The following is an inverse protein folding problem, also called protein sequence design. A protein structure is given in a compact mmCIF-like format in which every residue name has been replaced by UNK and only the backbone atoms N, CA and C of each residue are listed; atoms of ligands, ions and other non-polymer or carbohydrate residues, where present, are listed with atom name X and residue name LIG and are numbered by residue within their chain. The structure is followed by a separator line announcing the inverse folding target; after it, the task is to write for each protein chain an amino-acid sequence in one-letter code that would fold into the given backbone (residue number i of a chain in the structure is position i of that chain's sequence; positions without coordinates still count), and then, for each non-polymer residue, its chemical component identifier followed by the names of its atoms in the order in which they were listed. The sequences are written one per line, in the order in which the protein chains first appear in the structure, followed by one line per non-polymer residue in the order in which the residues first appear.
data_IF_202888692510
#
_entry.id   IF_202888692510
#
_cell.length_a   1.000
_cell.length_b   1.000
_cell.length_c   1.000
_cell.angle_alpha   90.00
_cell.angle_beta   90.00
_cell.angle_gamma   90.00
#
_symmetry.space_group_name_H-M   'P 1'
#
loop_
_entity.id
_entity.type
_entity.pdbx_description
1 polymer ?
#
# COMPACT_ATOMS: atom_id res chain seq x y z
N UNK A 1 -10.80 33.60 -2.83
CA UNK A 1 -8.97 32.36 -2.83
C UNK A 1 -10.02 31.76 -1.55
N UNK A 2 -10.26 30.58 -1.55
CA UNK A 2 -10.88 29.59 -0.36
C UNK A 2 -9.70 29.26 0.16
N UNK A 3 -9.75 29.47 1.75
CA UNK A 3 -8.84 28.88 2.06
C UNK A 3 -9.23 27.38 3.18
N UNK A 4 -8.13 26.59 3.05
CA UNK A 4 -8.86 25.09 3.97
C UNK A 4 -7.91 24.42 2.94
N UNK A 5 -6.73 24.48 2.97
CA UNK A 5 -6.34 23.01 2.65
C UNK A 5 -4.49 23.54 3.85
N UNK A 6 -5.34 23.46 5.33
CA UNK A 6 -4.11 22.98 5.82
C UNK A 6 -3.83 21.51 6.26
N UNK A 7 -2.86 21.07 5.18
CA UNK A 7 -2.66 19.59 5.21
C UNK A 7 -2.67 18.89 6.50
N UNK A 8 -3.92 18.22 7.07
CA UNK A 8 -4.24 17.65 8.63
C UNK A 8 -2.84 17.14 8.26
N UNK A 9 -1.93 16.99 9.64
CA UNK A 9 -0.87 15.81 9.70
C UNK A 9 -1.26 15.44 10.28
N UNK A 10 -0.78 13.96 9.42
CA UNK A 10 -1.35 12.64 10.27
C UNK A 10 -1.31 12.44 11.67
N UNK A 11 -1.60 11.85 12.62
CA UNK A 11 -1.20 12.04 13.82
C UNK A 11 -1.01 10.28 14.07
N UNK A 12 -0.72 9.67 12.95
CA UNK A 12 -0.70 7.95 12.48
C UNK A 12 0.38 7.90 12.41
N UNK A 13 1.43 6.73 12.99
CA UNK A 13 2.69 6.30 13.20
C UNK A 13 3.75 7.25 13.61
N UNK A 14 4.62 6.55 13.93
CA UNK A 14 6.04 7.16 14.64
C UNK A 14 6.38 8.33 14.22
N UNK A 15 5.84 9.32 14.21
CA UNK A 15 6.05 10.84 14.33
C UNK A 15 6.38 11.02 12.13
N UNK A 16 4.96 10.67 11.67
CA UNK A 16 5.16 10.27 10.38
C UNK A 16 6.05 9.66 9.78
N UNK A 17 6.74 9.54 10.19
CA UNK A 17 8.03 8.31 9.51
C UNK A 17 7.73 7.00 8.65
N UNK A 18 6.89 6.13 9.72
CA UNK A 18 6.30 4.96 8.84
C UNK A 18 5.03 4.69 7.94
N UNK A 19 4.51 3.68 7.97
CA UNK A 19 2.91 3.80 7.40
C UNK A 19 1.86 3.90 7.94
N UNK A 20 1.08 4.36 7.11
CA UNK A 20 -0.22 4.38 7.70
C UNK A 20 -1.26 4.15 6.81
N UNK A 21 -2.69 2.76 7.33
CA UNK A 21 -3.42 2.81 6.02
C UNK A 21 -4.68 4.02 6.14
N UNK A 22 -4.76 4.84 7.03
CA UNK A 22 -5.61 6.04 6.62
C UNK A 22 -4.92 7.49 6.58
N UNK A 23 -3.54 7.82 6.10
CA UNK A 23 -3.26 8.43 5.55
C UNK A 23 -2.02 8.51 4.58
N UNK A 24 -1.61 7.07 4.40
CA UNK A 24 -0.34 7.31 3.57
C UNK A 24 -0.84 7.19 2.15
N UNK A 25 -0.29 7.71 1.30
CA UNK A 25 -1.63 8.43 -0.35
C UNK A 25 -1.60 7.19 -1.35
N UNK A 26 -0.41 6.07 -1.22
CA UNK A 26 -0.73 5.02 -2.26
C UNK A 26 -1.09 3.77 -1.64
N UNK A 27 -1.86 3.17 -1.75
CA UNK A 27 -2.51 1.88 -1.43
C UNK A 27 -1.41 0.57 -2.14
N UNK A 28 -0.69 -0.68 -1.60
CA UNK A 28 -0.45 -1.34 -2.88
C UNK A 28 -0.85 -3.30 -2.22
N UNK A 29 -1.95 -3.51 -3.19
CA UNK A 29 -2.68 -4.80 -2.81
C UNK A 29 -1.67 -6.21 -3.60
N UNK A 30 -1.23 -6.96 -2.99
CA UNK A 30 -0.48 -8.20 -3.18
C UNK A 30 -1.27 -9.55 -3.82
N UNK A 31 -2.22 -9.60 -4.74
CA UNK A 31 -2.88 -10.75 -4.99
C UNK A 31 -1.64 -12.06 -5.45
N UNK A 32 -1.80 -12.94 -4.14
CA UNK A 32 -1.45 -14.34 -3.97
C UNK A 32 -2.06 -15.16 -5.30
N UNK A 33 -1.21 -16.04 -5.70
CA UNK A 33 -2.11 -17.33 -6.57
C UNK A 33 -2.26 -17.94 -5.41
N UNK A 34 -3.79 -18.97 -6.33
CA UNK A 34 -4.58 -19.89 -5.45
C UNK A 34 -3.17 -20.67 -4.56
N UNK A 35 -3.83 -21.00 -3.92
CA UNK A 35 -2.80 -21.84 -2.65
C UNK A 35 -1.93 -20.89 -1.49
N UNK A 36 -2.03 -20.34 -1.41
CA UNK A 36 -1.34 -19.58 -0.67
C UNK A 36 -1.78 -18.74 0.60
N UNK A 37 -2.53 -19.19 1.07
CA UNK A 37 -3.86 -19.07 2.08
C UNK A 37 -2.83 -18.99 3.58
N UNK A 38 -2.00 -19.66 3.73
CA UNK A 38 -1.04 -19.27 4.75
C UNK A 38 -0.72 -18.21 4.70
N UNK A 39 -0.11 -17.20 3.45
CA UNK A 39 0.35 -15.68 3.39
C UNK A 39 -0.55 -14.87 3.60
N UNK A 40 -1.60 -15.08 3.67
CA UNK A 40 -3.10 -14.10 3.68
C UNK A 40 -2.96 -13.20 5.41
N UNK A 41 -3.49 -12.27 5.03
CA UNK A 41 -3.15 -11.72 6.55
C UNK A 41 -5.22 -12.27 7.32
N UNK A 42 -4.70 -13.00 8.18
CA UNK A 42 -6.05 -13.15 9.20
C UNK A 42 -6.64 -11.73 9.91
N UNK A 43 -8.04 -12.00 9.40
CA UNK A 43 -9.16 -11.23 9.69
C UNK A 43 -10.19 -11.44 11.07
N UNK A 44 -11.17 -10.61 10.97
CA UNK A 44 -12.50 -11.40 11.96
C UNK A 44 -13.50 -12.59 11.38
N UNK A 45 -13.75 -13.46 11.91
CA UNK A 45 -14.28 -14.39 11.78
C UNK A 45 -13.77 -15.78 10.65
N UNK A 46 -12.44 -15.58 10.62
CA UNK A 46 -11.74 -16.42 10.18
C UNK A 46 -11.70 -15.91 8.56
N UNK A 47 -12.29 -15.04 8.29
CA UNK A 47 -11.55 -14.54 6.79
C UNK A 47 -9.81 -14.09 6.64
N UNK A 48 -9.46 -14.15 5.24
CA UNK A 48 -8.33 -14.21 5.03
C UNK A 48 -7.90 -13.24 4.02
N UNK A 49 -7.39 -11.98 4.29
CA UNK A 49 -7.23 -10.88 3.03
C UNK A 49 -5.82 -11.25 2.44
N UNK A 50 -5.59 -10.64 1.47
CA UNK A 50 -4.51 -10.55 0.44
C UNK A 50 -3.60 -9.42 1.63
N UNK A 51 -1.66 -9.82 1.56
CA UNK A 51 -1.20 -8.46 2.24
C UNK A 51 -1.68 -7.48 1.41
N UNK A 52 -1.65 -6.48 2.28
CA UNK A 52 -1.92 -5.18 1.83
C UNK A 52 -0.60 -4.03 2.99
N UNK A 53 0.22 -3.53 1.84
CA UNK A 53 1.48 -1.87 2.02
C UNK A 53 0.39 -0.99 1.72
N UNK A 54 1.04 0.15 2.34
CA UNK A 54 1.23 1.30 2.36
C UNK A 54 2.68 2.12 2.37
N UNK A 55 3.17 3.44 1.32
CA UNK A 55 3.88 3.66 1.27
C UNK A 55 4.62 4.38 2.67
N UNK A 56 5.32 4.93 3.02
CA UNK A 56 6.06 5.70 3.84
C UNK A 56 5.42 6.89 3.99
N UNK A 57 4.39 7.84 5.22
CA UNK A 57 4.08 8.79 5.17
C UNK A 57 5.09 9.98 4.98
N UNK A 58 6.58 9.63 5.46
CA UNK A 58 7.33 10.80 5.07
C UNK A 58 7.30 11.29 3.35
N UNK A 59 7.16 10.24 2.65
CA UNK A 59 6.77 10.15 1.31
C UNK A 59 5.69 10.24 0.75
N UNK A 60 4.85 10.78 1.24
CA UNK A 60 3.29 10.92 1.00
C UNK A 60 3.50 12.49 -0.52
N UNK A 61 4.52 13.37 -0.68
CA UNK A 61 4.71 14.78 -0.91
C UNK A 61 5.43 13.71 -2.77
N UNK A 62 5.66 13.02 -2.41
CA UNK A 62 6.60 12.34 -4.13
C UNK A 62 5.46 11.67 -4.79
N UNK A 63 5.75 11.47 -6.37
CA UNK A 63 5.10 11.47 -7.31
C UNK A 63 4.98 10.03 -7.07
N UNK A 64 3.28 9.67 -7.65
CA UNK A 64 2.56 8.02 -7.55
C UNK A 64 3.55 7.49 -8.08
N UNK A 65 4.50 7.54 -9.22
CA UNK A 65 5.67 6.81 -9.87
C UNK A 65 6.87 6.58 -9.29
N UNK A 66 7.31 7.30 -8.32
CA UNK A 66 8.66 7.51 -7.53
C UNK A 66 7.75 6.43 -6.51
N UNK A 67 6.74 6.23 -5.53
CA UNK A 67 6.19 5.66 -4.59
C UNK A 67 5.99 4.27 -5.20
N UNK A 68 5.31 3.95 -6.08
CA UNK A 68 5.23 2.74 -6.98
C UNK A 68 6.35 1.60 -6.97
N UNK A 69 7.57 2.37 -7.79
CA UNK A 69 8.69 2.07 -7.81
C UNK A 69 9.75 1.80 -6.93
N UNK A 70 9.58 2.31 -5.43
CA UNK A 70 10.24 2.59 -4.40
C UNK A 70 9.27 1.12 -3.68
N UNK A 71 8.24 1.10 -3.52
CA UNK A 71 7.32 0.00 -2.91
C UNK A 71 7.57 -1.34 -4.12
N UNK A 72 7.50 -0.91 -4.92
CA UNK A 72 7.73 -2.56 -5.84
C UNK A 72 8.98 -3.38 -6.02
N UNK A 73 9.69 -2.34 -5.66
CA UNK A 73 11.32 -2.73 -4.85
C UNK A 73 11.42 -3.85 -4.00
N UNK A 74 10.51 -2.86 -2.94
CA UNK A 74 10.56 -3.64 -1.62
C UNK A 74 9.77 -5.00 -1.29
N UNK A 75 8.57 -4.96 -2.67
CA UNK A 75 7.74 -6.29 -3.05
C UNK A 75 8.93 -7.22 -3.78
N UNK A 76 9.75 -7.04 -4.32
CA UNK A 76 10.52 -7.47 -4.67
C UNK A 76 11.56 -8.70 -3.93
N UNK A 77 11.38 -7.99 -3.01
CA UNK A 77 12.90 -8.69 -1.98
C UNK A 77 12.12 -9.62 -0.97
N UNK A 78 10.80 -8.98 -1.04
CA UNK A 78 9.97 -10.12 -0.13
C UNK A 78 9.20 -11.47 -0.06
N UNK A 79 8.91 -12.65 0.51
CA UNK A 79 8.50 -13.69 0.21
C UNK A 79 7.37 -13.52 -0.45
N UNK A 80 6.58 -12.74 -0.74
CA UNK A 80 5.60 -12.98 -1.77
C UNK A 80 5.80 -12.32 -3.27
N UNK A 81 6.76 -12.15 -3.41
CA UNK A 81 7.36 -12.14 -4.73
C UNK A 81 7.06 -13.28 -5.97
N UNK A 82 7.36 -14.17 -5.08
CA UNK A 82 7.30 -15.85 -6.03
C UNK A 82 6.01 -16.53 -6.31
N UNK A 83 4.87 -15.96 -5.07
CA UNK A 83 3.68 -16.27 -4.78
C UNK A 83 2.74 -15.42 -5.06
N UNK A 84 3.18 -14.15 -5.87
CA UNK A 84 1.95 -13.48 -6.09
C UNK A 84 1.58 -13.29 -7.84
N UNK A 85 0.37 -13.42 -8.35
CA UNK A 85 -0.18 -12.90 -9.36
C UNK A 85 0.08 -11.87 -9.89
N UNK A 86 -0.52 -10.93 -9.36
CA UNK A 86 -0.40 -9.35 -9.40
C UNK A 86 0.01 -8.48 -8.42
N UNK A 87 0.60 -7.69 -8.54
CA UNK A 87 0.19 -6.28 -7.64
C UNK A 87 -0.54 -5.20 -8.07
N UNK A 88 -1.13 -4.47 -7.07
CA UNK A 88 -2.60 -3.51 -7.73
C UNK A 88 -2.17 -2.64 -6.75
N UNK A 89 -1.67 -1.10 -7.40
CA UNK A 89 -1.51 -0.14 -6.63
C UNK A 89 -2.61 0.56 -6.83
N UNK A 90 -2.90 1.70 -5.42
CA UNK A 90 -4.21 2.45 -5.66
C UNK A 90 -4.21 3.86 -4.82
N UNK A 91 -4.73 4.99 -5.14
CA UNK A 91 -4.94 6.00 -4.63
C UNK A 91 -5.23 5.65 -3.25
N UNK A 92 -4.84 5.52 -1.82
CA UNK A 92 -5.83 5.66 -0.91
C UNK A 92 -6.45 6.47 -0.58
N UNK A 93 -6.68 7.70 -1.02
CA UNK A 93 -6.83 9.45 -1.11
C UNK A 93 -8.50 8.78 -1.70
N UNK A 94 -8.65 8.29 -3.49
CA UNK A 94 -9.56 8.54 -3.97
C UNK A 94 -10.09 7.12 -4.29
N UNK A 95 -9.65 5.73 -3.99
CA UNK A 95 -9.69 4.61 -3.70
C UNK A 95 -9.07 3.79 -5.38
N UNK A 96 -8.72 4.92 -6.44
CA UNK A 96 -8.48 4.52 -7.74
C UNK A 96 -7.44 3.99 -7.95
N UNK A 97 -7.90 2.86 -8.97
CA UNK A 97 -6.43 1.94 -9.66
C UNK A 97 -5.18 3.11 -10.13
N UNK A 98 -4.28 2.90 -9.78
CA UNK A 98 -2.97 4.01 -9.95
C UNK A 98 -2.51 2.96 -11.24
N UNK A 99 -1.82 1.62 -10.89
CA UNK A 99 -1.34 0.42 -11.89
C UNK A 99 -1.66 -0.54 -11.54
N UNK A 100 -1.28 -1.74 -12.29
CA UNK A 100 -1.49 -2.89 -12.03
C UNK A 100 -0.01 -3.59 -12.59
N UNK A 101 0.32 -4.25 -11.90
CA UNK A 101 1.99 -5.07 -12.76
C UNK A 101 1.75 -6.47 -12.32
N UNK A 102 2.01 -7.29 -13.63
CA UNK A 102 1.77 -8.89 -13.48
C UNK A 102 3.27 -9.60 -12.64
N UNK A 103 3.07 -10.33 -12.07
CA UNK A 103 4.12 -10.64 -11.63
C UNK A 103 4.66 -12.36 -12.01
#
# INVERSE_FOLDING_TARGET
MSQENELKKCTCGAENKITCPNCSELKMVILLKHGNNDLKIAGNGGRKFNPVWYNHLSKNRKNANILVNAMFRRFEQSIYANVANKVNFYSNTTGDLVTSIKV
#
